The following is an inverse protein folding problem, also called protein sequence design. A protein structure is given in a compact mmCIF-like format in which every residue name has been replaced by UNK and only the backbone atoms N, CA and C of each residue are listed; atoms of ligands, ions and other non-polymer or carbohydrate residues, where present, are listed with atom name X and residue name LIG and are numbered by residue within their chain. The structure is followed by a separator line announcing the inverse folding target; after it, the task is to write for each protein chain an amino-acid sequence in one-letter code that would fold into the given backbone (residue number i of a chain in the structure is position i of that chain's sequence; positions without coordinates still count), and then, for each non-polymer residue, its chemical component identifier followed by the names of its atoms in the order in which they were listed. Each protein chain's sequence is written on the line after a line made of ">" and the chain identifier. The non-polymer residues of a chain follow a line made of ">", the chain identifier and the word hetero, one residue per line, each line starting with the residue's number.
data_IF_710114192720
#
_entry.id   IF_710114192720
#
_cell.length_a   1.000
_cell.length_b   1.000
_cell.length_c   1.000
_cell.angle_alpha   90.00
_cell.angle_beta   90.00
_cell.angle_gamma   90.00
#
_symmetry.space_group_name_H-M   'P 1'
#
loop_
_entity.id
_entity.type
_entity.pdbx_description
1 polymer ?
#
# COMPACT_ATOMS: atom_id res chain seq x y z
N UNK A 1 14.87 -3.87 -6.22
CA UNK A 1 13.65 -4.31 -6.13
C UNK A 1 12.21 -4.00 -6.97
N UNK A 2 11.81 -5.14 -7.08
CA UNK A 2 10.73 -5.32 -8.30
C UNK A 2 9.56 -5.41 -7.53
N UNK A 3 8.58 -4.16 -7.79
CA UNK A 3 7.28 -4.63 -7.02
C UNK A 3 5.92 -4.81 -8.29
N UNK A 4 5.15 -6.10 -8.05
CA UNK A 4 4.84 -6.13 -9.23
C UNK A 4 2.94 -6.33 -8.21
N UNK A 5 2.34 -4.88 -9.05
CA UNK A 5 0.48 -4.67 -8.74
C UNK A 5 -0.56 -5.90 -9.25
N UNK A 6 -0.98 -6.45 -8.59
CA UNK A 6 -1.91 -7.82 -8.79
C UNK A 6 -3.32 -7.05 -8.66
N UNK A 7 -3.73 -6.46 -9.56
CA UNK A 7 -5.33 -6.32 -8.98
C UNK A 7 -6.02 -7.78 -8.86
N UNK A 8 -7.24 -7.67 -7.73
CA UNK A 8 -8.09 -8.40 -7.61
C UNK A 8 -9.12 -8.18 -6.78
N UNK A 9 -10.47 -8.50 -6.80
CA UNK A 9 -12.00 -8.35 -6.15
C UNK A 9 -12.54 -7.08 -7.42
N UNK A 10 -13.00 -6.34 -6.97
CA UNK A 10 -13.45 -5.21 -7.49
C UNK A 10 -11.90 -4.29 -8.25
N UNK A 11 -12.04 -3.63 -6.97
CA UNK A 11 -10.67 -2.50 -7.32
C UNK A 11 -9.63 -2.86 -6.22
N UNK A 12 -9.34 -3.62 -5.80
CA UNK A 12 -7.93 -3.79 -4.56
C UNK A 12 -7.09 -4.47 -5.04
N UNK A 13 -5.91 -3.88 -4.92
CA UNK A 13 -4.57 -4.41 -5.06
C UNK A 13 -4.01 -5.19 -3.80
N UNK A 14 -3.52 -6.17 -4.63
CA UNK A 14 -2.27 -6.91 -3.63
C UNK A 14 -0.96 -6.75 -4.58
N UNK A 15 0.01 -6.30 -3.61
CA UNK A 15 1.52 -6.42 -4.15
C UNK A 15 2.15 -7.60 -3.57
N UNK A 16 2.98 -8.22 -4.74
CA UNK A 16 4.07 -8.93 -4.34
C UNK A 16 5.73 -8.15 -4.79
N UNK A 17 6.51 -8.26 -3.86
CA UNK A 17 7.63 -7.07 -3.64
C UNK A 17 9.10 -8.33 -4.04
N UNK A 18 9.56 -8.16 -4.95
CA UNK A 18 10.79 -9.14 -5.13
C UNK A 18 12.12 -8.58 -4.75
N UNK A 19 12.64 -9.15 -4.11
CA UNK A 19 14.27 -9.39 -3.91
C UNK A 19 14.80 -10.09 -5.65
N UNK A 20 15.75 -8.85 -6.19
CA UNK A 20 15.65 -9.72 -7.59
C UNK A 20 17.10 -10.48 -7.47
N UNK A 21 17.88 -10.45 -6.48
CA UNK A 21 19.37 -11.49 -6.44
C UNK A 21 19.11 -12.62 -5.76
N UNK A 22 18.29 -12.56 -4.75
CA UNK A 22 18.40 -14.13 -3.89
C UNK A 22 16.86 -14.66 -5.00
N UNK A 23 15.89 -14.02 -5.41
CA UNK A 23 14.50 -14.19 -5.70
C UNK A 23 13.29 -14.46 -4.68
N UNK A 24 13.92 -14.00 -3.25
CA UNK A 24 12.34 -13.88 -2.44
C UNK A 24 11.85 -13.16 -2.50
N UNK A 25 10.90 -13.34 -1.81
CA UNK A 25 9.40 -12.57 -2.00
C UNK A 25 8.44 -11.96 -0.94
N UNK A 26 7.98 -11.11 -0.70
CA UNK A 26 7.21 -10.29 0.56
C UNK A 26 5.74 -10.18 -0.35
N UNK A 27 4.99 -10.68 0.18
CA UNK A 27 3.20 -10.06 -0.47
C UNK A 27 2.81 -9.25 0.85
N UNK A 28 2.11 -8.08 -0.07
CA UNK A 28 1.22 -7.23 0.80
C UNK A 28 -0.13 -7.50 0.75
N UNK A 29 -0.78 -7.34 1.32
CA UNK A 29 -2.64 -7.23 1.61
C UNK A 29 -3.13 -8.28 0.72
N UNK A 30 -2.89 -10.06 0.96
CA UNK A 30 -3.31 -10.93 0.10
C UNK A 30 -4.73 -11.28 0.19
N UNK A 31 -5.69 -10.87 -0.37
CA UNK A 31 -6.94 -11.14 -0.41
C UNK A 31 -7.42 -12.09 -1.18
N UNK A 32 -6.64 -12.74 -1.88
CA UNK A 32 -6.83 -13.70 -3.13
C UNK A 32 -5.66 -14.74 -3.26
N UNK A 33 -5.42 -15.61 -2.44
CA UNK A 33 -4.25 -16.26 -2.53
C UNK A 33 -4.01 -16.92 -3.56
N UNK A 34 -4.67 -17.71 -4.67
CA UNK A 34 -4.74 -18.66 -5.26
C UNK A 34 -3.98 -17.96 -6.34
N UNK A 35 -4.68 -16.46 -7.01
CA UNK A 35 -3.90 -15.18 -7.29
C UNK A 35 -2.33 -14.87 -7.05
N UNK A 36 -2.38 -14.80 -6.03
CA UNK A 36 -1.02 -14.50 -5.57
C UNK A 36 0.24 -15.68 -6.34
N UNK A 37 -0.39 -16.59 -5.88
CA UNK A 37 0.45 -17.77 -5.99
C UNK A 37 0.82 -18.34 -7.42
N UNK A 38 -0.06 -18.08 -8.52
CA UNK A 38 -0.24 -18.17 -9.90
C UNK A 38 0.86 -17.15 -10.57
N UNK A 39 1.04 -15.66 -9.88
CA UNK A 39 2.24 -15.06 -9.88
C UNK A 39 3.31 -15.28 -9.55
N UNK A 40 3.43 -15.83 -8.24
CA UNK A 40 4.73 -16.27 -7.61
C UNK A 40 5.32 -17.45 -8.55
N UNK A 41 4.69 -18.43 -9.03
CA UNK A 41 4.90 -19.28 -9.72
C UNK A 41 5.00 -19.04 -11.22
N UNK A 42 4.74 -17.83 -11.55
CA UNK A 42 4.95 -17.32 -13.00
C UNK A 42 6.10 -16.39 -12.78
N UNK A 43 6.55 -15.68 -12.27
CA UNK A 43 7.61 -15.30 -11.95
C UNK A 43 8.84 -16.09 -11.81
N UNK A 44 8.59 -16.76 -10.73
CA UNK A 44 9.80 -17.79 -10.77
C UNK A 44 10.33 -17.71 -8.97
N UNK A 45 9.64 -17.08 -7.95
CA UNK A 45 10.10 -16.49 -6.90
C UNK A 45 9.66 -17.60 -5.67
N UNK A 46 10.36 -16.90 -4.61
CA UNK A 46 10.12 -17.90 -3.28
C UNK A 46 9.49 -17.13 -2.30
N UNK A 47 8.16 -17.00 -2.12
CA UNK A 47 7.14 -16.17 -1.08
C UNK A 47 7.87 -16.19 0.21
N UNK A 48 8.50 -15.61 0.71
CA UNK A 48 8.84 -15.72 2.39
C UNK A 48 7.77 -15.30 3.53
N UNK A 49 7.30 -14.22 3.30
CA UNK A 49 6.17 -13.76 4.12
C UNK A 49 5.40 -12.84 3.30
N UNK A 50 4.16 -12.36 4.59
CA UNK A 50 3.12 -11.48 3.90
C UNK A 50 3.09 -10.68 4.83
N UNK A 51 3.01 -9.23 4.27
CA UNK A 51 2.58 -8.16 5.43
C UNK A 51 1.34 -7.83 5.35
N UNK A 52 0.86 -7.86 6.26
CA UNK A 52 -1.12 -6.98 6.11
C UNK A 52 -1.00 -5.87 6.68
N UNK A 53 -1.27 -5.31 5.92
CA UNK A 53 -1.75 -3.57 6.14
C UNK A 53 -3.02 -3.48 7.79
N UNK A 54 -4.24 -3.98 7.37
CA UNK A 54 -4.87 -4.31 8.48
C UNK A 54 -5.73 -5.18 7.99
N UNK A 55 -6.93 -5.43 9.06
CA UNK A 55 -7.78 -6.46 9.65
C UNK A 55 -8.93 -6.68 8.63
N UNK A 56 -9.21 -5.91 7.44
CA UNK A 56 -10.37 -5.96 6.61
C UNK A 56 -10.23 -6.84 6.02
N UNK A 57 -11.37 -7.23 5.45
CA UNK A 57 -11.64 -8.66 4.63
C UNK A 57 -10.39 -8.89 3.12
N UNK A 58 -10.93 -7.74 2.79
CA UNK A 58 -10.48 -7.78 1.58
C UNK A 58 -9.12 -6.99 1.35
N UNK A 59 -8.22 -7.16 2.06
CA UNK A 59 -7.02 -7.44 2.45
C UNK A 59 -6.40 -8.75 2.97
N UNK A 60 -7.15 -8.64 4.21
CA UNK A 60 -6.25 -10.28 5.01
C UNK A 60 -6.88 -11.70 5.13
N UNK A 61 -7.80 -11.56 4.15
CA UNK A 61 -8.66 -13.13 3.57
C UNK A 61 -8.09 -14.04 3.57
N UNK A 62 -7.55 -13.94 2.46
CA UNK A 62 -6.33 -14.63 1.80
C UNK A 62 -5.68 -15.26 2.17
N UNK A 63 -4.95 -15.09 3.56
CA UNK A 63 -3.91 -15.12 4.71
C UNK A 63 -4.11 -16.38 5.09
N UNK A 64 -5.62 -16.99 5.71
CA UNK A 64 -5.80 -18.40 5.47
C UNK A 64 -5.72 -19.23 4.68
N UNK A 65 -6.17 -19.56 3.76
CA UNK A 65 -6.18 -19.93 2.15
C UNK A 65 -4.45 -20.23 2.06
N UNK A 66 -3.64 -18.96 2.40
CA UNK A 66 -2.38 -18.98 2.01
C UNK A 66 -1.39 -19.95 2.57
N UNK A 67 -1.96 -19.70 4.16
CA UNK A 67 -0.90 -20.67 5.17
C UNK A 67 -1.44 -22.27 4.95
N UNK A 68 -2.28 -22.43 4.51
CA UNK A 68 -2.70 -23.73 4.62
C UNK A 68 -2.23 -24.42 3.39
N UNK A 69 -2.01 -23.62 2.06
CA UNK A 69 -1.29 -23.95 1.07
C UNK A 69 0.27 -23.72 1.10
N UNK A 70 0.92 -23.12 1.90
CA UNK A 70 2.01 -22.54 2.27
C UNK A 70 2.38 -22.97 3.89
N UNK A 71 2.34 -23.88 3.97
CA UNK A 71 2.42 -24.06 5.71
C UNK A 71 3.86 -23.31 6.08
N UNK A 72 4.32 -22.88 7.26
CA UNK A 72 4.80 -21.80 7.95
C UNK A 72 5.13 -20.49 7.34
N UNK A 73 4.47 -20.12 6.63
CA UNK A 73 4.50 -18.78 5.53
C UNK A 73 4.19 -17.76 6.97
N UNK A 74 5.28 -16.79 7.01
CA UNK A 74 4.61 -15.82 8.33
C UNK A 74 3.87 -14.79 7.69
N UNK A 75 3.00 -14.83 8.63
CA UNK A 75 1.94 -13.25 8.45
C UNK A 75 2.11 -12.21 9.56
N UNK A 76 2.32 -11.22 8.87
CA UNK A 76 2.65 -10.30 10.49
C UNK A 76 1.83 -9.00 9.77
N UNK A 77 1.63 -7.91 11.01
CA UNK A 77 0.62 -6.93 10.77
C UNK A 77 0.71 -6.59 12.31
N UNK A 78 0.15 -5.60 12.46
CA UNK A 78 -0.49 -4.59 13.66
C UNK A 78 -1.49 -5.32 14.85
N UNK A 79 -2.26 -5.69 13.99
CA UNK A 79 -3.87 -6.11 14.49
C UNK A 79 -4.42 -7.41 14.82
N UNK A 80 -4.50 -7.94 16.11
CA UNK A 80 -4.92 -9.14 16.53
C UNK A 80 -6.14 -10.14 15.39
N UNK A 81 -6.27 -8.70 14.78
CA UNK A 81 -8.11 -8.99 14.20
C UNK A 81 -7.46 -9.55 12.75
N UNK A 82 -6.10 -9.56 12.62
CA UNK A 82 -6.00 -9.85 11.47
C UNK A 82 -5.74 -11.83 11.22
N UNK A 83 -6.21 -12.06 10.21
CA UNK A 83 -6.61 -13.74 9.76
C UNK A 83 -4.91 -14.11 9.27
N UNK A 84 -5.10 -15.21 10.19
CA UNK A 84 -3.60 -16.32 10.04
C UNK A 84 -2.62 -15.08 10.83
N UNK A 85 -2.66 -14.17 11.69
CA UNK A 85 -1.64 -13.97 12.04
C UNK A 85 -0.86 -14.67 12.88
N UNK A 86 0.55 -14.04 12.74
CA UNK A 86 2.06 -15.22 12.90
C UNK A 86 2.83 -14.16 13.64
N UNK A 87 2.60 -13.05 13.57
CA UNK A 87 4.19 -12.17 13.93
C UNK A 87 3.21 -10.89 13.98
N UNK A 88 2.90 -10.31 15.18
CA UNK A 88 2.96 -8.86 15.51
C UNK A 88 3.88 -7.94 15.77
N UNK A 89 3.36 -7.01 14.60
CA UNK A 89 4.49 -5.59 14.49
C UNK A 89 4.08 -4.93 15.36
N UNK A 90 5.13 -3.78 15.68
CA UNK A 90 4.44 -2.25 16.36
C UNK A 90 5.85 -1.11 15.52
N UNK A 91 5.26 0.04 16.31
CA UNK A 91 5.68 1.05 14.99
C UNK A 91 7.27 1.30 15.34
N UNK A 92 7.81 1.56 14.47
CA UNK A 92 9.25 2.04 13.99
C UNK A 92 9.85 0.66 14.11
N UNK A 93 9.28 -0.49 13.77
CA UNK A 93 10.07 -1.84 13.84
C UNK A 93 10.92 -1.99 12.66
N UNK A 94 11.98 -2.37 12.40
CA UNK A 94 12.23 -2.53 11.28
C UNK A 94 12.50 -4.30 10.81
N UNK A 95 12.22 -4.35 9.49
CA UNK A 95 12.29 -5.80 9.09
C UNK A 95 13.44 -5.62 7.75
N UNK A 96 14.15 -7.05 7.36
CA UNK A 96 15.03 -7.37 6.88
C UNK A 96 14.69 -8.31 5.73
N UNK A 97 14.53 -8.90 3.88
CA UNK A 97 14.34 -9.43 3.18
C UNK A 97 15.45 -9.46 1.93
N UNK A 98 16.12 -9.79 2.52
CA UNK A 98 17.19 -10.07 1.64
C UNK A 98 17.61 -8.53 1.65
N UNK A 99 18.40 -7.96 0.29
CA UNK A 99 18.74 -6.37 0.10
C UNK A 99 17.51 -5.73 0.80
N UNK A 100 16.02 -5.99 1.31
CA UNK A 100 15.69 -4.72 1.06
C UNK A 100 14.85 -4.80 2.62
N UNK A 101 15.23 -3.34 2.41
CA UNK A 101 14.61 -2.79 4.38
C UNK A 101 13.35 -2.74 4.55
N UNK A 102 12.72 -2.88 5.56
CA UNK A 102 10.99 -2.48 5.81
C UNK A 102 10.81 -1.85 7.03
N UNK A 103 10.32 -0.49 6.81
CA UNK A 103 10.59 -0.09 8.16
C UNK A 103 8.79 0.20 8.47
N UNK A 104 8.20 -0.32 9.42
CA UNK A 104 6.59 -0.75 10.19
C UNK A 104 6.42 0.64 10.48
N UNK A 105 4.89 1.05 9.80
CA UNK A 105 4.89 2.65 10.39
C UNK A 105 2.91 2.65 11.15
N UNK A 106 2.93 2.22 12.11
CA UNK A 106 1.42 2.16 12.55
C UNK A 106 1.08 3.72 11.88
N UNK A 107 -0.12 3.97 11.71
CA UNK A 107 -1.20 4.65 10.55
C UNK A 107 -2.84 4.63 11.09
N UNK A 108 -2.65 4.87 12.39
CA UNK A 108 -4.01 4.35 12.87
C UNK A 108 -4.90 5.41 12.35
N UNK A 109 -6.36 5.27 12.03
CA UNK A 109 -7.14 5.90 11.25
C UNK A 109 -8.67 5.46 11.04
N UNK A 110 -8.25 4.73 9.57
CA UNK A 110 -9.17 3.97 8.82
C UNK A 110 -9.44 2.73 10.08
N UNK A 111 -8.52 1.96 10.25
CA UNK A 111 -8.64 1.19 11.23
C UNK A 111 -8.08 1.57 12.75
N UNK A 112 -7.98 1.11 13.61
CA UNK A 112 -7.40 1.29 15.04
C UNK A 112 -5.82 0.60 14.49
N UNK A 113 -5.46 -0.40 14.25
CA UNK A 113 -4.55 -1.51 14.07
C UNK A 113 -3.94 -1.34 12.33
N UNK A 114 -4.29 0.09 11.83
CA UNK A 114 -3.52 -0.24 10.81
C UNK A 114 -1.92 -0.01 10.27
N UNK A 115 -1.54 -0.27 9.54
CA UNK A 115 0.06 -0.18 8.83
C UNK A 115 0.34 -0.13 8.08
N UNK A 116 1.04 0.89 7.63
CA UNK A 116 1.95 1.25 6.43
C UNK A 116 3.12 0.67 6.44
N UNK A 117 3.85 0.47 5.02
CA UNK A 117 5.13 -0.80 4.90
C UNK A 117 6.16 0.43 4.31
N UNK A 118 7.43 0.69 4.90
CA UNK A 118 8.23 1.68 4.01
C UNK A 118 9.61 0.84 3.37
N UNK A 119 9.75 0.78 2.19
CA UNK A 119 10.63 -0.43 2.06
C UNK A 119 11.57 0.28 1.31
N UNK A 120 12.97 0.10 1.44
CA UNK A 120 13.78 0.80 0.46
C UNK A 120 15.70 -0.31 0.73
N UNK A 121 16.41 -0.24 -0.29
CA UNK A 121 16.95 -1.06 -0.43
C UNK A 121 18.59 0.12 -0.47
N UNK A 122 19.69 -0.02 0.09
CA UNK A 122 20.86 0.42 0.37
C UNK A 122 21.47 0.82 -0.74
N UNK A 123 22.34 1.99 -0.74
CA UNK A 123 23.01 1.94 -2.56
C UNK A 123 22.02 1.93 -3.66
N UNK A 124 20.73 1.91 -3.71
CA UNK A 124 20.09 1.72 -4.79
C UNK A 124 19.50 2.81 -5.88
N UNK A 125 19.60 2.84 -6.50
CA UNK A 125 19.22 4.55 -7.28
C UNK A 125 17.49 4.57 -7.67
N UNK A 126 16.53 3.40 -7.34
CA UNK A 126 15.43 3.20 -7.42
C UNK A 126 15.28 4.22 -6.22
N UNK A 127 13.84 4.75 -6.04
CA UNK A 127 13.15 5.09 -4.81
C UNK A 127 12.16 4.39 -4.12
N UNK A 128 12.20 4.46 -2.71
CA UNK A 128 11.85 3.63 -2.08
C UNK A 128 10.54 3.74 -2.50
N UNK A 129 9.46 2.56 -1.83
CA UNK A 129 8.24 2.22 -1.54
C UNK A 129 7.27 2.50 -0.62
N UNK A 130 5.73 2.59 -0.78
CA UNK A 130 4.98 3.02 0.39
C UNK A 130 4.20 2.25 0.49
N UNK A 131 3.73 0.94 1.31
CA UNK A 131 2.47 0.45 0.90
C UNK A 131 1.76 0.92 1.97
N UNK A 132 0.82 1.98 1.51
CA UNK A 132 -0.02 2.53 2.80
C UNK A 132 -1.77 2.07 2.45
N UNK A 133 -2.26 1.37 2.34
CA UNK A 133 -2.89 0.38 2.22
C UNK A 133 -4.18 1.36 2.10
N UNK A 134 -5.31 1.63 2.97
CA UNK A 134 -6.10 2.07 3.24
C UNK A 134 -6.44 3.53 3.90
N UNK A 135 -5.11 3.91 4.68
CA UNK A 135 -4.40 5.32 5.12
C UNK A 135 -4.02 6.02 3.98
N UNK A 136 -4.08 5.92 2.70
CA UNK A 136 -3.40 7.18 1.97
C UNK A 136 -3.61 6.29 0.97
N UNK A 137 -4.52 7.04 -0.20
CA UNK A 137 -4.81 6.72 -1.55
C UNK A 137 -4.28 7.63 -3.00
N UNK A 138 -3.63 7.31 -4.00
CA UNK A 138 -3.56 7.94 -5.03
C UNK A 138 -4.81 9.49 -4.88
N UNK A 139 -4.65 10.78 -4.62
CA UNK A 139 -5.10 12.04 -4.44
C UNK A 139 -6.35 12.00 -3.25
N UNK A 140 -6.13 10.72 -2.05
CA UNK A 140 -7.29 10.34 -1.12
C UNK A 140 -6.97 10.19 -0.32
N UNK A 141 -7.35 9.81 0.84
CA UNK A 141 -7.42 8.92 1.90
C UNK A 141 -8.99 8.36 2.68
N UNK A 142 -8.80 7.05 3.20
CA UNK A 142 -10.20 6.47 3.27
C UNK A 142 -11.06 7.35 4.52
N UNK A 143 -12.08 7.23 4.20
CA UNK A 143 -13.17 8.35 4.40
C UNK A 143 -13.68 7.22 6.05
N UNK A 144 -14.04 6.00 5.80
CA UNK A 144 -14.58 5.23 6.61
C UNK A 144 -13.40 5.09 8.04
N UNK A 145 -13.39 5.61 9.32
CA UNK A 145 -12.98 5.37 10.17
C UNK A 145 -13.20 4.66 11.27
N UNK A 146 -12.42 3.86 12.19
CA UNK A 146 -12.22 2.94 13.80
C UNK A 146 -11.84 4.13 13.97
N UNK A 147 -10.99 5.10 13.95
CA UNK A 147 -10.06 6.49 14.51
C UNK A 147 -10.83 7.74 14.75
N UNK A 148 -10.45 9.07 14.89
CA UNK A 148 -10.69 10.15 14.55
C UNK A 148 -9.57 10.43 13.25
N UNK A 149 -10.48 11.88 12.87
CA UNK A 149 -9.96 12.49 11.74
C UNK A 149 -8.57 13.21 12.16
N UNK A 150 -8.36 13.26 13.79
CA UNK A 150 -6.88 13.87 14.02
C UNK A 150 -6.32 12.53 13.88
N UNK A 151 -5.99 11.67 14.23
CA UNK A 151 -5.19 10.43 14.60
C UNK A 151 -5.05 9.89 12.33
N UNK A 152 -6.13 10.17 11.38
CA UNK A 152 -5.80 10.21 10.14
C UNK A 152 -5.15 11.38 9.30
N UNK A 153 -5.34 12.59 9.86
CA UNK A 153 -4.21 13.64 10.01
C UNK A 153 -2.60 13.38 10.25
N UNK A 154 -2.66 13.20 11.62
CA UNK A 154 -1.17 12.39 12.15
C UNK A 154 -0.05 11.17 11.40
N UNK A 155 -1.35 9.99 11.04
CA UNK A 155 -0.75 9.41 10.19
C UNK A 155 -0.74 9.74 8.91
N UNK A 156 -1.26 10.16 8.02
CA UNK A 156 -1.04 11.30 6.84
C UNK A 156 -0.10 12.05 6.64
N UNK A 157 0.03 13.00 7.43
CA UNK A 157 0.70 14.33 7.74
C UNK A 157 2.23 14.41 8.53
N UNK A 158 1.99 13.95 9.50
CA UNK A 158 2.91 13.71 10.59
C UNK A 158 3.96 12.25 10.46
N UNK A 159 3.49 11.19 10.13
CA UNK A 159 3.93 9.79 10.02
C UNK A 159 4.65 9.68 8.08
N UNK A 160 3.34 9.61 7.49
CA UNK A 160 3.68 8.84 6.15
C UNK A 160 4.46 10.50 5.15
N UNK A 161 3.75 11.43 5.32
CA UNK A 161 4.09 12.65 4.91
C UNK A 161 5.61 13.36 5.28
N UNK A 162 6.49 12.88 5.64
CA UNK A 162 7.55 13.05 6.35
C UNK A 162 8.40 12.14 5.69
N UNK A 163 7.66 11.09 4.86
CA UNK A 163 8.92 11.03 4.16
C UNK A 163 9.54 10.94 2.90
N UNK A 164 10.77 10.32 2.30
CA UNK A 164 11.21 11.13 0.92
C UNK A 164 10.19 11.38 -0.19
N UNK A 165 10.17 12.72 -0.64
CA UNK A 165 9.15 13.00 -1.74
C UNK A 165 9.20 12.12 -2.83
N UNK A 166 10.16 11.02 -3.53
CA UNK A 166 10.56 10.44 -4.76
C UNK A 166 9.65 9.13 -3.96
N UNK A 167 9.62 9.02 -3.04
CA UNK A 167 8.87 7.53 -2.48
C UNK A 167 7.63 6.97 -2.91
N UNK A 168 7.41 6.08 -3.63
CA UNK A 168 6.38 5.46 -5.02
C UNK A 168 5.25 5.06 -3.81
N UNK A 169 4.03 5.38 -4.31
CA UNK A 169 3.32 5.28 -2.73
C UNK A 169 2.15 4.47 -3.85
N UNK A 170 2.05 3.17 -3.55
CA UNK A 170 1.21 1.84 -3.40
C UNK A 170 0.03 1.58 -2.62
N UNK A 171 -0.82 2.00 -3.08
CA UNK A 171 -2.61 1.81 -1.42
C UNK A 171 -3.37 0.80 -2.34
N UNK A 172 -4.59 0.59 -1.26
CA UNK A 172 -5.08 -0.66 -1.16
C UNK A 172 -6.27 -0.64 -2.38
N UNK A 173 -6.78 0.23 -2.82
CA UNK A 173 -7.38 0.33 -4.04
C UNK A 173 -7.08 1.91 -4.73
N UNK A 174 -7.99 1.19 -6.65
CA UNK A 174 -7.75 1.90 -7.49
C UNK A 174 -9.67 3.25 -7.47
N UNK A 175 -8.99 3.71 -6.52
CA UNK A 175 -9.80 4.78 -6.02
C UNK A 175 -9.56 6.28 -6.87
N UNK A 176 -8.82 6.26 -7.62
CA UNK A 176 -7.64 7.29 -8.32
C UNK A 176 -8.61 8.26 -8.86
N UNK A 177 -9.81 7.95 -9.92
CA UNK A 177 -10.78 8.94 -10.02
C UNK A 177 -11.61 9.52 -9.49
N UNK A 178 -12.26 8.66 -8.63
CA UNK A 178 -13.47 9.64 -7.86
C UNK A 178 -12.65 10.14 -6.64
N UNK A 179 -11.47 10.14 -6.76
CA UNK A 179 -10.58 10.76 -5.38
C UNK A 179 -10.08 12.36 -6.05
N UNK A 180 -9.68 12.17 -7.23
CA UNK A 180 -9.46 13.39 -8.33
C UNK A 180 -10.61 14.28 -8.75
N UNK A 181 -11.59 13.69 -8.56
CA UNK A 181 -13.07 13.85 -9.11
C UNK A 181 -13.64 15.03 -7.62
N UNK A 182 -13.02 14.55 -6.06
CA UNK A 182 -13.71 15.13 -5.11
C UNK A 182 -12.67 16.05 -4.99
N UNK A 183 -10.88 16.06 -5.35
CA UNK A 183 -9.90 17.19 -5.21
C UNK A 183 -10.01 18.67 -6.12
N UNK A 184 -11.02 17.62 -7.42
CA UNK A 184 -11.52 19.59 -8.45
C UNK A 184 -12.07 20.01 -7.76
N UNK A 185 -13.51 19.34 -7.36
CA UNK A 185 -14.25 20.22 -6.49
C UNK A 185 -14.14 20.76 -5.15
N UNK A 186 -13.28 20.82 -4.62
CA UNK A 186 -12.22 21.18 -3.31
C UNK A 186 -11.38 22.02 -3.67
N UNK A 187 -10.57 22.16 -4.74
CA UNK A 187 -9.62 23.35 -5.67
C UNK A 187 -9.71 23.37 -7.25
N UNK A 188 -10.91 23.77 -7.44
CA UNK A 188 -11.32 23.68 -8.95
C UNK A 188 -10.09 24.56 -9.91
N UNK A 189 -9.39 25.51 -9.43
CA UNK A 189 -8.56 26.24 -10.00
C UNK A 189 -7.47 25.47 -10.11
N UNK A 190 -6.75 24.26 -9.05
CA UNK A 190 -5.62 23.81 -9.23
C UNK A 190 -5.36 22.77 -10.85
N UNK A 191 -4.21 23.27 -11.43
CA UNK A 191 -3.43 23.02 -12.44
C UNK A 191 -3.38 21.06 -12.60
N UNK A 192 -2.74 20.96 -10.99
CA UNK A 192 -2.04 19.88 -10.83
C UNK A 192 -3.04 18.78 -10.59
N UNK A 193 -4.57 18.83 -10.13
CA UNK A 193 -5.60 18.18 -9.67
C UNK A 193 -5.87 18.12 -11.27
N UNK A 194 -6.49 18.77 -12.24
CA UNK A 194 -7.05 18.71 -13.64
C UNK A 194 -5.73 18.08 -14.35
N UNK A 195 -4.69 18.03 -14.31
CA UNK A 195 -3.73 17.03 -15.03
C UNK A 195 -3.36 16.25 -14.76
N UNK A 196 -3.47 15.86 -13.58
CA UNK A 196 -3.59 14.37 -13.12
C UNK A 196 -5.42 13.50 -12.83
N UNK A 197 -6.30 13.80 -13.35
CA UNK A 197 -7.31 13.52 -12.90
C UNK A 197 -7.38 13.62 -14.70
N UNK A 198 -6.98 13.91 -15.91
CA UNK A 198 -6.92 14.21 -17.39
C UNK A 198 -6.02 12.45 -17.27
N UNK A 199 -4.83 12.45 -16.95
CA UNK A 199 -4.12 11.51 -16.98
C UNK A 199 -4.85 9.91 -16.00
N UNK A 200 -5.39 10.10 -15.03
CA UNK A 200 -6.22 9.07 -14.63
C UNK A 200 -7.15 8.50 -15.31
N UNK A 201 -8.02 9.51 -16.23
CA UNK A 201 -9.31 9.28 -17.24
C UNK A 201 -8.47 8.14 -17.68
N UNK A 202 -7.29 8.17 -18.63
CA UNK A 202 -6.76 8.01 -19.34
C UNK A 202 -6.17 6.38 -19.41
N UNK A 203 -5.89 6.64 -17.83
CA UNK A 203 -5.82 5.23 -18.17
C UNK A 203 -6.31 4.24 -17.42
N UNK A 204 -7.84 4.65 -16.68
CA UNK A 204 -8.66 4.08 -16.88
C UNK A 204 -9.31 3.38 -18.24
N UNK A 205 -9.27 4.19 -19.37
CA UNK A 205 -9.59 3.78 -20.03
C UNK A 205 -8.85 2.56 -21.05
N UNK A 206 -7.82 2.64 -20.89
CA UNK A 206 -6.27 1.80 -20.92
C UNK A 206 -6.39 0.64 -20.30
N UNK A 207 -7.83 -0.29 -19.02
CA UNK A 207 -7.49 -0.62 -17.99
C UNK A 207 -5.67 -0.78 -17.96
N UNK A 208 -5.33 0.30 -17.06
CA UNK A 208 -3.99 0.31 -16.29
C UNK A 208 -4.35 0.95 -15.11
N UNK A 209 -3.80 0.25 -14.00
CA UNK A 209 -3.18 0.56 -12.78
C UNK A 209 -2.59 2.30 -12.59
N UNK A 210 -3.61 3.15 -11.77
CA UNK A 210 -3.05 4.57 -11.55
C UNK A 210 -1.79 4.29 -10.23
N UNK A 211 -1.25 3.29 -9.73
CA UNK A 211 -0.58 3.16 -8.92
C UNK A 211 1.10 3.08 -9.52
N UNK A 212 2.27 3.02 -9.21
CA UNK A 212 2.59 4.08 -7.98
C UNK A 212 2.47 5.24 -8.30
N UNK A 213 1.61 6.22 -7.29
CA UNK A 213 2.02 7.95 -7.07
C UNK A 213 3.41 8.41 -6.65
N UNK A 214 3.66 9.13 -6.37
CA UNK A 214 4.71 9.48 -5.49
C UNK A 214 4.33 10.14 -4.58
N UNK A 215 4.69 10.10 -3.05
CA UNK A 215 4.24 11.41 -1.58
C UNK A 215 4.74 12.72 -2.77
N UNK A 216 5.81 13.16 -3.26
CA UNK A 216 5.46 14.64 -3.16
C UNK A 216 4.42 14.68 -4.92
N UNK A 217 4.14 13.80 -5.52
CA UNK A 217 2.99 14.04 -6.40
C UNK A 217 2.15 14.55 -5.63
N UNK A 218 2.06 13.45 -4.48
CA UNK A 218 0.65 13.49 -3.62
C UNK A 218 0.17 15.03 -3.18
N UNK A 219 1.44 15.75 -2.49
CA UNK A 219 0.99 17.14 -2.14
C UNK A 219 1.11 18.09 -3.06
N UNK A 220 0.44 17.76 -4.42
CA UNK A 220 0.51 18.66 -5.16
C UNK A 220 -1.10 18.44 -5.83
N UNK A 221 -1.84 17.67 -5.36
CA UNK A 221 -3.31 17.69 -5.64
C UNK A 221 -4.13 16.74 -4.37
N UNK A 222 -3.81 15.73 -3.48
CA UNK A 222 -4.26 14.85 -2.54
C UNK A 222 -5.07 16.58 -1.30
N UNK A 223 -6.35 16.47 -1.41
CA UNK A 223 -6.76 18.20 -1.02
C UNK A 223 -6.25 17.24 1.17
N UNK A 224 -6.23 15.97 1.33
CA UNK A 224 -5.74 15.19 2.90
C UNK A 224 -4.35 15.06 3.23
N UNK A 225 -3.69 15.75 1.87
CA UNK A 225 -2.11 16.11 2.78
C UNK A 225 -2.30 17.66 2.76
N UNK A 226 -3.04 18.57 2.06
CA UNK A 226 -2.84 19.80 2.00
C UNK A 226 -4.17 20.66 2.62
N UNK A 227 -4.15 20.24 3.74
CA UNK A 227 -5.55 20.58 5.14
C UNK A 227 -4.55 22.28 5.51
N UNK A 228 -3.41 22.76 5.07
CA UNK A 228 -2.79 23.81 5.61
C UNK A 228 -3.40 25.42 4.92
#
# INVERSE_FOLDING_TARGET
>A
MKVKVIPVLEDNYMYLVIEEHTREAVAVDVAVAKRLLEIVGREGVSLTAVLTTHHHWDHAHGNEELTQLQPGLVVMGADERISALTRKLVHGEELQFGAIHVRCLLTPGHTSGHMSYFLWEDECLDPPALFSGDALSVAGCSWHLEGSTQQMYQSLAETLGTLPPLTKVFCGHEHTLSNLEFAYKVEPCSDHVKAKLSWARKRDEDDIPTVPSTLGEEFLYNPFLRVG
#
